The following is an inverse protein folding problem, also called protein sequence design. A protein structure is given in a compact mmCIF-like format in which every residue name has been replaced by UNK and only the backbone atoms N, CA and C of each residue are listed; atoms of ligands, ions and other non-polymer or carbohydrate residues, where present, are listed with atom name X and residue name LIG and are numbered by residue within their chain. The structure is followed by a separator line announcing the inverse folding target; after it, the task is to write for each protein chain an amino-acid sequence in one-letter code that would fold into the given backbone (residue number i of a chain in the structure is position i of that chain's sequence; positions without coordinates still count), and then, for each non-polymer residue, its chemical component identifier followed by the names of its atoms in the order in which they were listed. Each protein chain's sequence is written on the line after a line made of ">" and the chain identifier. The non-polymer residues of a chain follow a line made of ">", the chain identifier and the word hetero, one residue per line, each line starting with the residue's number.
data_IF_298326361636
#
_entry.id   IF_298326361636
#
_cell.length_a   1.000
_cell.length_b   1.000
_cell.length_c   1.000
_cell.angle_alpha   90.00
_cell.angle_beta   90.00
_cell.angle_gamma   90.00
#
_symmetry.space_group_name_H-M   'P 1'
#
loop_
_entity.id
_entity.type
_entity.pdbx_description
1 polymer ?
#
# COMPACT_ATOMS: atom_id res chain seq x y z
N UNK A 1 78.48 11.34 8.73
CA UNK A 1 77.35 9.51 8.85
C UNK A 1 76.47 10.07 8.35
N UNK A 2 76.29 9.15 7.04
CA UNK A 2 74.92 9.42 6.26
C UNK A 2 74.10 7.64 6.19
N UNK A 3 72.97 8.22 7.30
CA UNK A 3 72.26 6.60 6.79
C UNK A 3 71.32 6.64 6.11
N UNK A 4 71.74 5.51 5.39
CA UNK A 4 71.11 5.06 4.32
C UNK A 4 69.54 4.45 4.67
N UNK A 5 68.34 4.82 4.46
CA UNK A 5 67.49 4.38 4.51
C UNK A 5 66.64 3.70 3.58
N UNK A 6 66.80 2.45 3.80
CA UNK A 6 66.08 1.65 3.04
C UNK A 6 64.66 1.46 3.20
N UNK A 7 64.03 2.32 1.83
CA UNK A 7 62.57 2.16 1.92
C UNK A 7 62.03 0.77 1.13
N UNK A 8 61.71 -0.09 2.30
CA UNK A 8 61.06 -1.55 1.51
C UNK A 8 59.87 -1.14 1.29
N UNK A 9 59.99 -2.07 -0.07
CA UNK A 9 58.86 -2.07 -1.23
C UNK A 9 58.19 -3.01 -0.66
N UNK A 10 56.27 -2.30 -0.49
CA UNK A 10 55.40 -3.28 -0.63
C UNK A 10 55.44 -4.15 -1.91
N UNK A 11 55.56 -5.33 -1.81
CA UNK A 11 54.75 -6.37 -2.88
C UNK A 11 53.61 -6.24 -2.93
N UNK A 12 52.75 -5.54 -4.00
CA UNK A 12 51.75 -6.06 -4.69
C UNK A 12 51.92 -7.62 -4.94
N UNK A 13 50.58 -7.86 -4.14
CA UNK A 13 50.50 -9.38 -4.19
C UNK A 13 48.88 -9.29 -5.25
N UNK A 14 49.40 -9.44 -6.70
CA UNK A 14 47.98 -9.44 -7.90
C UNK A 14 47.23 -10.71 -7.23
N UNK A 15 45.70 -10.75 -7.88
CA UNK A 15 45.01 -11.98 -7.47
C UNK A 15 45.55 -12.80 -8.89
N UNK A 16 45.11 -14.36 -8.36
CA UNK A 16 45.64 -15.52 -9.22
C UNK A 16 45.09 -15.50 -10.47
N UNK A 17 45.57 -16.05 -11.75
CA UNK A 17 43.73 -16.36 -12.50
C UNK A 17 42.95 -17.80 -11.74
N UNK A 18 43.17 -18.51 -10.92
CA UNK A 18 42.55 -19.15 -10.66
C UNK A 18 41.62 -18.89 -9.53
N UNK A 19 41.95 -17.86 -8.75
CA UNK A 19 41.20 -17.06 -7.53
C UNK A 19 39.97 -16.27 -8.82
N UNK A 20 40.22 -15.68 -9.77
CA UNK A 20 39.15 -15.32 -10.28
C UNK A 20 38.48 -16.13 -10.92
N UNK A 21 39.01 -17.17 -11.49
CA UNK A 21 37.82 -18.27 -12.01
C UNK A 21 36.30 -18.66 -10.77
N UNK A 22 37.45 -18.69 -9.84
CA UNK A 22 36.49 -19.16 -8.34
C UNK A 22 35.93 -18.24 -8.21
N UNK A 23 36.20 -16.94 -7.82
CA UNK A 23 35.13 -15.53 -7.82
C UNK A 23 33.95 -15.39 -9.08
N UNK A 24 34.13 -16.00 -9.71
CA UNK A 24 33.09 -15.63 -10.75
C UNK A 24 32.24 -16.60 -10.57
N UNK A 25 33.04 -18.04 -10.41
CA UNK A 25 31.98 -19.31 -10.42
C UNK A 25 30.70 -19.25 -8.68
N UNK A 26 31.73 -18.30 -7.79
CA UNK A 26 30.75 -18.53 -6.70
C UNK A 26 30.05 -17.19 -7.21
N UNK A 27 30.11 -16.12 -7.85
CA UNK A 27 29.25 -15.35 -7.97
C UNK A 27 27.77 -15.50 -8.94
N UNK A 28 28.70 -16.79 -10.31
CA UNK A 28 27.62 -17.22 -10.51
C UNK A 28 26.56 -18.07 -9.67
N UNK A 29 26.69 -18.59 -8.65
CA UNK A 29 25.77 -19.79 -7.99
C UNK A 29 25.32 -18.83 -6.96
N UNK A 30 25.98 -17.83 -6.27
CA UNK A 30 25.08 -16.41 -5.41
C UNK A 30 24.00 -16.33 -6.46
N UNK A 31 24.05 -15.81 -7.50
CA UNK A 31 23.16 -14.82 -8.60
C UNK A 31 21.89 -15.80 -8.46
N UNK A 32 22.39 -17.12 -8.87
CA UNK A 32 20.92 -17.93 -9.47
C UNK A 32 19.90 -18.03 -7.73
N UNK A 33 20.81 -18.15 -6.65
CA UNK A 33 19.88 -17.80 -5.46
C UNK A 33 19.78 -16.72 -4.78
N UNK A 34 20.08 -15.79 -5.11
CA UNK A 34 19.60 -14.24 -4.54
C UNK A 34 18.80 -13.60 -5.60
N UNK A 35 18.85 -13.62 -6.85
CA UNK A 35 18.06 -13.02 -8.09
C UNK A 35 16.84 -13.33 -7.95
N UNK A 36 16.17 -15.10 -8.06
CA UNK A 36 15.05 -14.66 -7.43
C UNK A 36 14.26 -14.10 -6.50
N UNK A 37 14.70 -14.30 -5.18
CA UNK A 37 14.64 -13.56 -3.95
C UNK A 37 14.64 -12.17 -3.97
N UNK A 38 15.24 -11.40 -4.96
CA UNK A 38 15.25 -9.72 -4.50
C UNK A 38 13.90 -9.71 -5.82
N UNK A 39 13.29 -10.11 -6.59
CA UNK A 39 12.10 -9.86 -7.23
C UNK A 39 10.97 -10.48 -6.41
N UNK A 40 11.16 -11.14 -5.01
CA UNK A 40 9.97 -11.32 -4.46
C UNK A 40 9.21 -10.17 -4.24
N UNK A 41 7.88 -10.71 -4.33
CA UNK A 41 6.54 -9.06 -4.41
C UNK A 41 6.51 -9.32 -2.89
N UNK A 42 6.52 -9.62 -2.20
CA UNK A 42 6.47 -9.42 -0.92
C UNK A 42 6.66 -7.70 -0.11
N UNK A 43 7.83 -6.69 -0.82
CA UNK A 43 7.42 -5.39 -0.87
C UNK A 43 6.47 -4.85 -1.22
N UNK A 44 5.65 -4.86 -2.20
CA UNK A 44 4.26 -4.51 -3.11
C UNK A 44 3.15 -5.06 -2.62
N UNK A 45 2.89 -6.27 -1.83
CA UNK A 45 1.99 -6.19 -1.21
C UNK A 45 2.25 -5.73 0.04
N UNK A 46 3.08 -5.04 1.14
CA UNK A 46 2.98 -4.38 1.96
C UNK A 46 2.93 -3.19 1.40
N UNK A 47 3.40 -2.71 0.43
CA UNK A 47 3.02 -1.25 0.45
C UNK A 47 1.65 -0.77 0.14
N UNK A 48 1.45 -2.14 -0.76
CA UNK A 48 -0.28 -0.98 -1.33
C UNK A 48 -0.58 -2.11 0.43
N UNK A 49 -1.10 -2.75 0.72
CA UNK A 49 -1.49 -3.30 2.59
C UNK A 49 -1.46 -1.91 2.94
N UNK A 50 -0.39 -0.96 3.23
CA UNK A 50 -0.23 0.05 4.43
C UNK A 50 -0.78 1.49 3.24
N UNK A 51 -0.85 1.08 2.33
CA UNK A 51 -1.79 2.74 1.18
C UNK A 51 -2.81 2.29 1.40
N UNK A 52 -3.85 0.84 1.34
CA UNK A 52 -4.86 1.23 1.38
C UNK A 52 -5.64 1.02 3.09
N UNK A 53 -4.59 0.96 3.75
CA UNK A 53 -4.97 1.03 5.28
C UNK A 53 -4.63 2.97 5.34
N UNK A 54 -3.91 3.37 4.98
CA UNK A 54 -4.10 4.85 5.20
C UNK A 54 -4.84 5.97 4.67
N UNK A 55 -5.70 4.98 3.11
CA UNK A 55 -6.87 5.66 2.45
C UNK A 55 -7.88 5.60 3.44
N UNK A 56 -8.09 4.44 3.90
CA UNK A 56 -9.20 3.98 4.79
C UNK A 56 -9.36 5.08 5.84
N UNK A 57 -8.00 4.82 6.20
CA UNK A 57 -7.98 6.32 7.58
C UNK A 57 -8.44 7.63 7.28
N UNK A 58 -7.91 8.06 5.96
CA UNK A 58 -8.14 9.31 5.29
C UNK A 58 -9.23 9.53 4.65
N UNK A 59 -10.01 8.78 4.39
CA UNK A 59 -11.67 8.84 4.32
C UNK A 59 -12.32 9.23 5.69
N UNK A 60 -12.11 8.44 6.71
CA UNK A 60 -12.55 8.62 8.30
C UNK A 60 -12.25 10.18 8.21
N UNK A 61 -10.78 10.56 8.30
CA UNK A 61 -10.88 12.00 8.58
C UNK A 61 -11.84 12.77 7.90
N UNK A 62 -11.34 12.57 6.09
CA UNK A 62 -12.40 13.42 5.60
C UNK A 62 -13.76 13.20 5.95
N UNK A 63 -14.40 12.55 6.06
CA UNK A 63 -15.63 12.34 6.64
C UNK A 63 -15.99 13.21 8.09
N UNK A 64 -15.59 13.33 8.92
CA UNK A 64 -15.75 13.99 10.11
C UNK A 64 -15.17 15.55 9.61
N UNK A 65 -13.72 16.07 8.76
CA UNK A 65 -13.38 17.33 8.83
C UNK A 65 -14.65 18.07 7.90
N UNK A 66 -15.09 16.97 6.72
CA UNK A 66 -16.68 17.62 6.07
C UNK A 66 -17.78 17.85 5.98
N UNK A 67 -18.20 16.74 7.51
CA UNK A 67 -19.38 16.58 8.56
C UNK A 67 -20.20 16.17 6.95
N UNK A 68 -19.49 15.27 5.99
CA UNK A 68 -20.32 14.13 5.00
C UNK A 68 -20.02 12.93 5.12
N UNK A 69 -20.50 12.21 4.13
CA UNK A 69 -20.45 10.47 4.32
C UNK A 69 -19.82 10.58 2.82
N UNK A 70 -18.51 10.04 3.30
CA UNK A 70 -17.56 9.40 2.65
C UNK A 70 -17.14 8.05 2.52
N UNK A 71 -17.47 7.20 1.67
CA UNK A 71 -17.38 6.35 1.17
C UNK A 71 -16.06 6.27 0.59
N UNK A 72 -15.81 4.59 0.50
CA UNK A 72 -14.37 3.90 0.31
C UNK A 72 -14.70 2.68 -0.39
N UNK A 73 -14.63 2.47 -1.25
CA UNK A 73 -14.71 1.98 -2.21
C UNK A 73 -14.31 0.88 -2.94
N UNK A 74 -14.31 -0.85 -2.91
CA UNK A 74 -13.36 -1.40 -2.73
C UNK A 74 -13.36 -2.35 -4.19
N UNK A 75 -12.87 -2.17 -5.34
CA UNK A 75 -13.13 -2.86 -6.32
C UNK A 75 -12.10 -4.17 -6.62
N UNK A 76 -12.87 -5.31 -6.07
CA UNK A 76 -12.05 -6.70 -5.66
C UNK A 76 -11.37 -6.87 -7.42
N UNK A 77 -10.26 -7.85 -7.07
CA UNK A 77 -9.55 -7.88 -8.51
C UNK A 77 -8.14 -8.19 -8.12
N UNK A 78 -7.46 -8.39 -8.99
CA UNK A 78 -5.88 -8.83 -9.21
C UNK A 78 -5.12 -7.55 -10.12
N UNK A 79 -3.80 -7.03 -9.32
CA UNK A 79 -3.29 -5.92 -10.54
C UNK A 79 -4.17 -4.60 -10.48
N UNK A 80 -4.46 -3.92 -12.09
CA UNK A 80 -4.74 -2.88 -12.19
C UNK A 80 -6.05 -2.81 -12.10
N UNK A 81 -7.01 -4.23 -12.18
CA UNK A 81 -8.40 -4.07 -11.84
C UNK A 81 -8.70 -4.15 -10.17
N UNK A 82 -7.68 -4.05 -9.22
CA UNK A 82 -7.97 -4.33 -8.07
C UNK A 82 -7.88 -2.59 -7.82
N UNK A 83 -8.92 -2.22 -7.22
CA UNK A 83 -8.89 -0.60 -6.96
C UNK A 83 -10.06 -0.08 -5.76
N UNK A 84 -8.95 0.59 -4.58
CA UNK A 84 -9.77 1.15 -3.64
C UNK A 84 -9.87 2.80 -3.99
N UNK A 85 -11.17 3.11 -3.82
CA UNK A 85 -10.95 4.58 -4.19
C UNK A 85 -12.03 4.99 -3.73
N UNK A 86 -11.71 6.91 -3.11
CA UNK A 86 -12.30 7.35 -2.05
C UNK A 86 -13.67 8.49 -2.75
N UNK A 87 -14.54 8.95 -2.33
CA UNK A 87 -15.28 9.31 -3.00
C UNK A 87 -16.84 9.97 -1.82
N UNK A 88 -17.21 10.95 -1.98
CA UNK A 88 -18.00 11.89 -0.78
C UNK A 88 -19.65 12.21 -1.92
N UNK A 89 -20.03 12.21 -0.65
CA UNK A 89 -21.74 12.57 -0.53
C UNK A 89 -21.68 13.92 -0.36
N UNK A 90 -22.19 14.74 -1.32
CA UNK A 90 -22.18 15.98 -1.33
C UNK A 90 -23.44 16.82 -1.10
N UNK A 91 -24.48 15.77 -0.48
CA UNK A 91 -25.91 16.40 0.00
C UNK A 91 -25.45 16.35 1.36
N UNK A 92 -26.54 17.13 2.39
CA UNK A 92 -26.34 17.60 4.04
C UNK A 92 -26.55 16.55 4.32
N UNK A 93 -26.09 15.92 5.15
CA UNK A 93 -26.37 14.38 6.24
C UNK A 93 -28.02 14.55 6.91
N UNK A 94 -28.13 16.18 7.74
CA UNK A 94 -29.71 16.31 7.99
C UNK A 94 -30.76 16.40 7.21
N UNK A 95 -30.75 17.02 5.68
CA UNK A 95 -31.67 16.28 5.00
C UNK A 95 -31.50 15.39 3.95
N UNK A 96 -30.77 15.12 3.48
CA UNK A 96 -30.83 14.03 2.81
C UNK A 96 -31.61 12.50 2.71
N UNK A 97 -32.63 12.70 1.60
CA UNK A 97 -33.29 11.46 1.79
C UNK A 97 -32.96 10.47 0.88
N UNK A 98 -33.29 8.74 1.51
CA UNK A 98 -32.75 7.77 0.52
C UNK A 98 -31.33 7.59 0.84
N UNK A 99 -30.63 6.13 0.21
CA UNK A 99 -29.47 6.17 0.22
C UNK A 99 -28.61 6.74 0.14
N UNK A 100 -26.99 6.77 0.67
CA UNK A 100 -26.05 7.68 0.87
C UNK A 100 -25.20 7.45 -1.10
N UNK A 101 -25.56 8.55 -1.49
CA UNK A 101 -24.51 8.53 -2.26
C UNK A 101 -23.66 9.05 -3.04
N UNK A 102 -21.94 8.28 -2.84
CA UNK A 102 -20.94 8.92 -3.22
C UNK A 102 -20.41 9.39 -4.56
N UNK A 103 -20.73 10.05 -5.39
CA UNK A 103 -20.53 10.71 -6.65
C UNK A 103 -19.54 11.64 -7.07
N UNK A 104 -18.93 12.04 -5.39
CA UNK A 104 -17.86 13.37 -5.99
C UNK A 104 -17.07 12.75 -5.60
N UNK A 105 -15.55 12.55 -6.25
CA UNK A 105 -14.02 12.34 -6.21
C UNK A 105 -13.77 12.99 -5.09
N UNK A 106 -12.52 12.26 -3.69
CA UNK A 106 -11.74 12.94 -3.04
C UNK A 106 -10.38 12.92 -3.03
N UNK A 107 -9.64 13.54 -3.64
CA UNK A 107 -8.28 13.21 -3.94
C UNK A 107 -7.57 13.13 -2.73
N UNK A 108 -7.09 11.71 -2.98
CA UNK A 108 -5.41 11.51 -2.38
C UNK A 108 -4.71 11.98 -2.00
N UNK A 109 -3.62 12.53 -1.08
CA UNK A 109 -2.74 13.17 -0.97
C UNK A 109 -1.54 12.35 -1.87
N UNK A 110 -1.56 11.24 -1.62
CA UNK A 110 -0.74 10.43 -2.72
C UNK A 110 -1.63 9.49 -3.31
N UNK A 111 -2.16 9.49 -4.71
CA UNK A 111 -2.62 8.77 -5.36
C UNK A 111 -1.27 7.34 -5.75
N UNK A 112 -2.08 6.36 -6.12
CA UNK A 112 -1.29 5.21 -6.37
C UNK A 112 -0.58 5.73 -7.94
N UNK A 113 0.28 5.49 -8.33
CA UNK A 113 1.73 5.39 -8.81
C UNK A 113 0.94 4.64 -9.73
N UNK A 114 -0.13 4.78 -10.81
CA UNK A 114 0.06 4.06 -12.61
C UNK A 114 -2.04 4.08 -12.02
N UNK A 115 -2.57 4.70 -11.25
CA UNK A 115 -4.18 4.78 -11.61
C UNK A 115 -4.55 5.92 -11.79
N UNK A 116 -5.84 5.75 -12.88
CA UNK A 116 -6.87 6.05 -13.24
C UNK A 116 -7.26 7.33 -12.95
N UNK A 117 -7.43 7.62 -11.52
CA UNK A 117 -8.00 8.54 -11.04
C UNK A 117 -6.85 9.17 -9.79
N UNK A 118 -7.06 10.01 -9.40
CA UNK A 118 -6.49 11.07 -7.86
C UNK A 118 -6.68 10.59 -6.54
N UNK A 119 -8.11 9.75 -7.01
CA UNK A 119 -9.12 9.23 -5.39
C UNK A 119 -8.70 7.72 -5.81
N UNK A 120 -8.06 7.20 -5.67
CA UNK A 120 -7.89 5.40 -6.09
C UNK A 120 -6.29 5.35 -5.40
N UNK A 121 -6.20 4.03 -5.25
CA UNK A 121 -5.27 3.18 -4.73
C UNK A 121 -5.31 2.06 -5.51
N UNK A 122 -4.26 1.75 -6.31
CA UNK A 122 -4.22 0.49 -7.36
C UNK A 122 -2.95 -0.52 -6.96
N UNK A 123 -3.83 -1.66 -7.01
CA UNK A 123 -2.81 -2.82 -6.90
C UNK A 123 -1.68 -3.16 -7.50
N UNK A 124 -0.36 -2.85 -6.98
CA UNK A 124 0.79 -3.79 -8.43
C UNK A 124 0.30 -4.88 -9.01
N UNK A 125 0.83 -5.59 -9.90
CA UNK A 125 0.63 -6.60 -10.74
C UNK A 125 0.56 -7.52 -9.67
N UNK A 126 0.30 -8.77 -10.02
CA UNK A 126 0.02 -9.72 -9.21
C UNK A 126 -0.81 -9.81 -7.66
N UNK A 127 -0.96 -8.69 -7.15
CA UNK A 127 -1.45 -8.22 -5.81
C UNK A 127 -3.29 -8.41 -5.99
N UNK A 128 -3.69 -9.00 -5.03
CA UNK A 128 -4.88 -9.24 -5.13
C UNK A 128 -5.62 -8.75 -3.74
N UNK A 129 -6.81 -7.60 -4.08
CA UNK A 129 -7.72 -7.04 -3.53
C UNK A 129 -8.94 -7.83 -3.51
N UNK A 130 -9.42 -7.69 -2.18
CA UNK A 130 -10.93 -8.29 -1.92
C UNK A 130 -11.42 -7.17 -0.67
N UNK A 131 -12.52 -7.79 -0.40
CA UNK A 131 -13.26 -7.99 1.03
C UNK A 131 -14.62 -6.57 0.51
N UNK A 132 -15.00 -6.02 1.95
CA UNK A 132 -16.07 -4.92 2.00
C UNK A 132 -15.36 -3.48 1.26
N UNK A 133 -16.50 -3.04 1.00
CA UNK A 133 -16.61 -1.44 0.57
C UNK A 133 -16.89 -0.58 2.24
N UNK A 134 -16.65 0.26 2.73
CA UNK A 134 -17.24 1.43 3.49
C UNK A 134 -17.26 2.20 3.61
N UNK A 135 -18.73 3.51 3.74
CA UNK A 135 -19.02 4.17 4.25
C UNK A 135 -18.61 4.87 5.51
N UNK A 136 -18.75 6.02 5.66
CA UNK A 136 -17.93 6.85 7.02
C UNK A 136 -19.04 7.45 6.97
N UNK A 137 -19.63 7.91 8.25
CA UNK A 137 -20.37 9.10 8.53
C UNK A 137 -19.74 10.53 9.34
N UNK A 138 -20.53 11.78 9.00
CA UNK A 138 -19.84 12.70 9.64
C UNK A 138 -19.37 12.54 11.20
N UNK A 139 -19.47 11.75 12.02
CA UNK A 139 -19.22 11.31 13.33
C UNK A 139 -17.68 9.76 13.27
N UNK A 140 -17.47 9.65 11.73
CA UNK A 140 -16.02 8.90 11.78
C UNK A 140 -16.78 7.24 11.94
N UNK A 141 -18.12 7.06 12.25
CA UNK A 141 -18.24 5.62 12.24
C UNK A 141 -18.64 4.83 10.89
N UNK A 142 -18.67 3.63 10.70
CA UNK A 142 -19.14 2.70 9.91
C UNK A 142 -20.16 2.70 9.55
N UNK A 143 -21.04 2.79 8.96
CA UNK A 143 -22.58 2.73 8.18
C UNK A 143 -22.40 2.25 6.80
N UNK A 144 -24.24 1.44 6.83
CA UNK A 144 -24.52 0.65 5.43
C UNK A 144 -24.90 2.26 5.04
N UNK A 145 -25.24 1.79 3.45
CA UNK A 145 -25.96 2.64 2.37
C UNK A 145 -27.44 3.74 3.62
N UNK A 146 -28.11 2.83 3.83
CA UNK A 146 -29.11 3.02 4.49
C UNK A 146 -28.94 3.87 5.98
N UNK A 147 -27.62 4.56 6.22
CA UNK A 147 -27.11 5.04 7.62
C UNK A 147 -27.16 4.33 8.44
N UNK A 148 -27.68 2.84 8.59
CA UNK A 148 -27.84 1.62 9.73
C UNK A 148 -26.67 1.51 10.21
N UNK A 149 -25.76 1.44 11.20
CA UNK A 149 -24.24 1.11 11.76
C UNK A 149 -24.14 0.09 10.99
N UNK A 150 -23.19 -0.55 10.01
CA UNK A 150 -22.40 -1.20 10.08
C UNK A 150 -21.70 -2.04 10.49
N UNK A 151 -22.00 -3.42 10.61
CA UNK A 151 -20.92 -4.69 11.08
C UNK A 151 -19.83 -4.46 11.06
N UNK A 152 -18.71 -5.49 12.02
CA UNK A 152 -17.45 -5.17 11.16
C UNK A 152 -16.96 -5.62 9.81
N UNK A 153 -16.65 -4.69 9.19
CA UNK A 153 -15.91 -4.74 7.58
C UNK A 153 -14.52 -4.89 7.87
N UNK A 154 -14.25 -5.60 7.20
CA UNK A 154 -12.90 -6.21 6.36
C UNK A 154 -12.53 -5.93 4.89
N UNK A 155 -11.10 -5.24 4.32
CA UNK A 155 -10.52 -5.24 3.44
C UNK A 155 -9.35 -6.24 3.11
N UNK A 156 -9.01 -6.91 2.26
CA UNK A 156 -8.39 -8.30 2.32
C UNK A 156 -6.95 -7.78 1.21
N UNK A 157 -5.99 -7.71 1.57
CA UNK A 157 -4.48 -7.90 0.18
C UNK A 157 -4.48 -8.71 0.38
N UNK A 158 -3.90 -9.85 -0.35
CA UNK A 158 -3.08 -10.93 -0.73
C UNK A 158 -1.78 -11.45 -0.18
N UNK A 159 -1.47 -12.42 0.94
CA UNK A 159 -0.42 -12.56 1.32
C UNK A 159 0.14 -11.53 2.83
N UNK A 160 -1.30 -10.64 3.00
CA UNK A 160 -1.38 -9.50 3.86
C UNK A 160 -2.68 -9.71 5.22
N UNK A 161 -1.91 -8.96 6.31
CA UNK A 161 -3.04 -9.53 7.18
C UNK A 161 -4.21 -8.83 6.87
N UNK A 162 -5.50 -8.49 7.53
CA UNK A 162 -6.95 -7.77 6.76
C UNK A 162 -6.53 -6.88 7.70
N UNK A 163 -7.82 -5.75 7.03
CA UNK A 163 -7.45 -4.32 7.22
C UNK A 163 -8.94 -4.31 7.78
N UNK A 164 -8.59 -4.64 9.26
CA UNK A 164 -10.72 -4.09 9.60
C UNK A 164 -11.28 -3.22 10.10
N UNK A 165 -12.46 -2.60 10.05
CA UNK A 165 -13.10 -1.90 10.48
C UNK A 165 -13.95 -2.23 11.50
N UNK A 166 -13.80 -1.43 13.04
CA UNK A 166 -14.84 -1.47 14.12
C UNK A 166 -15.84 -0.71 13.67
N UNK A 167 -17.28 -0.90 13.77
CA UNK A 167 -18.21 0.08 13.32
C UNK A 167 -18.41 1.66 13.94
N UNK A 168 -17.97 1.35 15.76
CA UNK A 168 -18.94 2.35 16.55
C UNK A 168 -17.42 3.92 16.49
N UNK A 169 -16.24 3.45 16.34
CA UNK A 169 -15.73 3.73 16.48
C UNK A 169 -14.90 4.19 14.90
N UNK A 170 -15.07 3.58 14.19
CA UNK A 170 -14.19 3.72 12.94
C UNK A 170 -12.46 3.35 12.98
N UNK A 171 -12.46 2.74 13.51
CA UNK A 171 -10.87 2.32 14.29
C UNK A 171 -10.60 1.44 13.17
N UNK A 172 -9.10 1.74 12.54
CA UNK A 172 -8.96 0.85 11.24
C UNK A 172 -7.75 0.31 11.80
N UNK A 173 -7.61 -1.22 11.64
CA UNK A 173 -6.40 -1.99 12.11
C UNK A 173 -5.63 -2.92 11.44
#
# INVERSE_FOLDING_TARGET
>A
MNHHLHAGRRRESGFTLIELIIVMILVGVLAVAAIPRFFDRTFDERGFHDAVKAAVQHARRVAVASRRFVCVTTTAGTGAFAVVSISMDTTLPEGAAGNVSCTTSVPLAAPGRGCAASNEVCAPAGVALGGDSVIFDPLGRSVTATRALAGVLAITVSNSPNITIQPETGWVQ
#
